data_IF_557125273796
#
_entry.id   IF_557125273796
#
_cell.length_a   1.000
_cell.length_b   1.000
_cell.length_c   1.000
_cell.angle_alpha   90.00
_cell.angle_beta   90.00
_cell.angle_gamma   90.00
#
_symmetry.space_group_name_H-M   'P 1'
#
loop_
_entity.id
_entity.type
_entity.pdbx_description
1 polymer ?
#
# COMPACT_ATOMS: atom_id res chain seq x y z
N UNK A 1 8.95 -37.28 -18.04
CA UNK A 1 9.17 -37.44 -16.35
C UNK A 1 10.18 -36.02 -16.11
N UNK A 2 11.26 -35.59 -17.32
CA UNK A 2 12.01 -34.83 -17.26
C UNK A 2 11.93 -33.31 -17.30
N UNK A 3 10.70 -32.93 -17.79
CA UNK A 3 9.86 -31.61 -17.78
C UNK A 3 8.88 -31.34 -16.86
N UNK A 4 8.44 -32.68 -15.83
CA UNK A 4 8.09 -32.37 -14.40
C UNK A 4 8.97 -32.11 -13.45
N UNK A 5 9.66 -32.50 -13.63
CA UNK A 5 11.19 -31.95 -12.29
C UNK A 5 11.37 -30.86 -12.80
N UNK A 6 11.72 -30.58 -14.09
CA UNK A 6 12.17 -29.21 -14.26
C UNK A 6 10.94 -28.25 -13.56
N UNK A 7 9.46 -28.48 -13.54
CA UNK A 7 8.62 -27.47 -13.18
C UNK A 7 8.51 -27.49 -12.01
N UNK A 8 8.71 -28.76 -11.26
CA UNK A 8 8.83 -28.66 -10.03
C UNK A 8 10.13 -28.00 -9.26
N UNK A 9 11.17 -28.08 -9.39
CA UNK A 9 12.42 -27.10 -9.33
C UNK A 9 12.38 -25.67 -9.44
N UNK A 10 11.53 -25.25 -10.73
CA UNK A 10 11.11 -24.11 -10.91
C UNK A 10 10.36 -23.51 -10.25
N UNK A 11 9.55 -23.83 -10.21
CA UNK A 11 8.29 -23.81 -8.75
C UNK A 11 8.98 -23.41 -7.62
N UNK A 12 9.70 -24.23 -7.04
CA UNK A 12 10.01 -24.47 -5.52
C UNK A 12 11.22 -23.38 -5.38
N UNK A 13 11.75 -22.41 -6.38
CA UNK A 13 12.42 -21.30 -6.52
C UNK A 13 11.69 -19.92 -6.38
N UNK A 14 10.88 -20.44 -7.59
CA UNK A 14 9.80 -18.83 -8.22
C UNK A 14 8.86 -18.52 -7.48
N UNK A 15 7.68 -19.23 -6.61
CA UNK A 15 7.37 -18.95 -5.60
C UNK A 15 7.69 -18.17 -4.65
N UNK A 16 8.46 -19.05 -3.51
CA UNK A 16 9.46 -17.99 -2.62
C UNK A 16 9.80 -16.55 -3.13
N UNK A 17 10.29 -16.82 -4.42
CA UNK A 17 10.85 -15.24 -5.08
C UNK A 17 10.06 -14.27 -4.63
N UNK A 18 8.74 -14.92 -5.95
CA UNK A 18 7.87 -13.85 -6.20
C UNK A 18 7.09 -13.31 -4.63
N UNK A 19 6.66 -14.19 -3.77
CA UNK A 19 6.23 -13.74 -2.69
C UNK A 19 6.77 -12.54 -1.81
N UNK A 20 8.49 -13.01 -1.47
CA UNK A 20 9.36 -11.81 -1.13
C UNK A 20 8.82 -10.93 -1.86
N UNK A 21 8.83 -10.63 -2.81
CA UNK A 21 9.50 -9.28 -3.64
C UNK A 21 7.45 -8.79 -3.84
N UNK A 22 6.52 -9.81 -3.72
CA UNK A 22 5.67 -9.11 -3.80
C UNK A 22 4.82 -8.05 -2.17
N UNK A 23 6.05 -8.93 -1.31
CA UNK A 23 6.06 -8.21 0.12
C UNK A 23 6.61 -7.01 -0.35
N UNK A 24 7.93 -7.00 -0.85
CA UNK A 24 8.66 -5.58 -1.01
C UNK A 24 7.92 -4.62 -1.32
N UNK A 25 6.98 -4.91 -2.55
CA UNK A 25 6.83 -3.71 -3.38
C UNK A 25 4.98 -3.31 -2.51
N UNK A 26 4.11 -4.15 -1.82
CA UNK A 26 3.40 -3.81 -1.22
C UNK A 26 4.03 -3.08 0.02
N UNK A 27 4.80 -3.02 0.53
CA UNK A 27 5.20 -2.51 1.48
C UNK A 27 6.35 -0.94 1.38
N UNK A 28 6.40 -1.23 -0.13
CA UNK A 28 6.72 0.01 -0.76
C UNK A 28 5.08 1.14 -1.18
N UNK A 29 4.85 0.21 -1.97
CA UNK A 29 3.12 1.38 -2.48
C UNK A 29 2.49 1.82 -1.20
N UNK A 30 2.15 1.02 0.04
CA UNK A 30 2.09 1.38 0.59
C UNK A 30 2.82 2.70 2.23
N UNK A 31 4.13 2.81 1.81
CA UNK A 31 4.97 3.98 2.14
C UNK A 31 4.78 5.19 1.12
N UNK A 32 4.66 5.15 -0.32
CA UNK A 32 4.13 5.62 -0.98
C UNK A 32 3.17 6.30 -0.63
N UNK A 33 1.81 5.79 -0.63
CA UNK A 33 0.64 6.27 0.04
C UNK A 33 0.44 6.99 1.68
N UNK A 34 1.05 6.74 1.85
CA UNK A 34 1.50 7.29 3.44
C UNK A 34 2.40 8.80 2.81
N UNK A 35 3.25 8.58 2.64
CA UNK A 35 4.02 9.84 2.81
C UNK A 35 3.40 11.03 1.54
N UNK A 36 2.66 10.68 0.37
CA UNK A 36 1.63 11.35 -0.15
C UNK A 36 0.21 12.08 0.81
N UNK A 37 -0.49 11.08 1.69
CA UNK A 37 -1.36 11.19 2.49
C UNK A 37 -0.75 12.43 3.16
N UNK A 38 0.25 12.22 4.33
CA UNK A 38 0.96 13.09 5.17
C UNK A 38 0.80 14.34 3.72
N UNK A 39 1.82 14.26 2.69
CA UNK A 39 1.75 15.80 1.86
C UNK A 39 0.37 16.11 1.99
N UNK A 40 -0.30 15.73 1.61
CA UNK A 40 -1.74 16.32 0.83
C UNK A 40 -2.36 16.74 2.41
N UNK A 41 -2.27 16.26 3.57
CA UNK A 41 -2.65 16.76 5.05
C UNK A 41 -1.96 17.82 5.64
N UNK A 42 -1.11 18.21 5.72
CA UNK A 42 0.15 19.05 5.11
C UNK A 42 -0.40 20.38 5.13
N UNK A 43 -0.39 20.29 3.81
CA UNK A 43 -1.00 21.08 2.88
C UNK A 43 -2.52 21.76 2.92
N UNK A 44 -3.54 21.00 3.47
CA UNK A 44 -4.95 21.32 3.40
C UNK A 44 -5.54 21.61 4.62
N UNK A 45 -4.71 21.34 5.56
CA UNK A 45 -4.74 21.49 7.15
C UNK A 45 -3.77 22.06 8.00
N UNK A 46 -3.05 23.25 7.11
CA UNK A 46 -2.14 23.34 8.32
C UNK A 46 -2.15 23.67 9.47
N UNK A 47 -3.32 24.68 9.61
CA UNK A 47 -3.60 25.76 10.90
C UNK A 47 -4.73 24.86 12.19
N UNK A 48 -5.71 23.62 11.31
CA UNK A 48 -6.23 23.36 12.42
C UNK A 48 -6.32 22.03 12.58
N UNK A 49 -5.48 21.15 12.17
CA UNK A 49 -5.22 20.39 12.21
C UNK A 49 -3.59 19.48 11.72
N UNK A 50 -2.59 20.83 12.90
CA UNK A 50 -1.08 20.49 12.54
C UNK A 50 -0.84 18.97 13.11
N UNK A 51 -0.92 18.15 13.42
CA UNK A 51 -0.77 16.74 14.66
C UNK A 51 -1.01 15.69 13.49
N UNK A 52 -2.37 15.86 12.51
CA UNK A 52 -3.07 15.27 11.69
C UNK A 52 -1.97 14.29 11.18
N UNK A 53 -0.97 14.90 10.12
CA UNK A 53 -0.29 14.01 9.52
C UNK A 53 0.54 13.38 10.53
N UNK A 54 0.89 13.05 11.09
CA UNK A 54 1.84 12.94 11.95
C UNK A 54 1.26 11.21 11.98
N UNK A 55 -0.07 11.39 12.21
CA UNK A 55 -0.97 10.36 13.05
C UNK A 55 -0.86 9.29 11.34
N UNK A 56 -0.60 9.56 10.41
CA UNK A 56 -1.01 8.49 9.23
C UNK A 56 0.59 7.97 9.51
N UNK A 57 -0.18 6.27 9.56
CA UNK A 57 0.90 5.35 9.35
C UNK A 57 0.26 3.91 8.45
N UNK A 58 0.69 2.83 8.60
CA UNK A 58 0.38 1.75 7.56
C UNK A 58 1.03 0.46 8.41
N UNK A 59 0.05 -0.83 8.33
CA UNK A 59 0.31 -1.92 8.40
C UNK A 59 0.36 -2.93 7.84
N UNK A 60 1.10 -3.64 7.46
CA UNK A 60 0.91 -4.84 6.34
C UNK A 60 0.50 -6.29 7.08
N UNK A 61 -0.60 -6.42 6.62
CA UNK A 61 -0.93 -7.90 7.17
C UNK A 61 -0.85 -8.90 6.41
N UNK A 62 -0.59 -9.98 6.64
CA UNK A 62 -0.61 -11.33 6.08
C UNK A 62 -1.67 -12.59 6.74
N UNK A 63 -2.13 -12.85 5.46
CA UNK A 63 -3.25 -14.41 5.75
C UNK A 63 -2.96 -15.49 4.82
N UNK A 64 -1.95 -16.05 5.70
CA UNK A 64 -1.39 -17.16 5.16
C UNK A 64 -0.48 -16.58 4.30
N UNK A 65 0.17 -17.52 3.35
CA UNK A 65 1.38 -17.34 2.97
C UNK A 65 1.30 -16.68 1.29
N UNK A 66 0.31 -16.04 0.68
CA UNK A 66 0.26 -15.58 -0.56
C UNK A 66 -0.96 -14.42 -0.16
N UNK A 67 -1.62 -13.77 1.00
CA UNK A 67 -2.23 -12.80 0.63
C UNK A 67 -1.94 -11.62 1.45
N UNK A 68 -1.90 -10.46 0.91
CA UNK A 68 -1.08 -9.49 1.74
C UNK A 68 -2.02 -7.90 1.57
N UNK A 69 -2.23 -7.08 2.84
CA UNK A 69 -3.21 -6.60 3.16
C UNK A 69 -2.44 -5.12 3.45
N UNK A 70 -2.59 -4.26 2.94
CA UNK A 70 -1.74 -2.79 3.89
C UNK A 70 -3.29 -2.37 4.31
N UNK A 71 -2.97 -1.93 5.51
CA UNK A 71 -3.95 -0.95 5.66
C UNK A 71 -3.01 0.78 6.33
N UNK A 72 -3.98 1.53 5.38
CA UNK A 72 -3.33 2.90 5.35
C UNK A 72 -4.30 3.81 6.11
N UNK A 73 -3.72 4.66 7.29
CA UNK A 73 -4.55 5.88 7.63
C UNK A 73 -3.95 5.93 8.71
N UNK A 74 -4.67 7.20 9.58
CA UNK A 74 -4.79 7.94 10.58
C UNK A 74 -4.95 6.89 11.69
N UNK A 75 -4.03 6.77 12.45
CA UNK A 75 -4.02 6.04 14.44
C UNK A 75 -5.19 6.97 15.05
N UNK A 76 -6.26 6.59 15.48
CA UNK A 76 -6.85 7.20 15.41
C UNK A 76 -6.62 7.62 17.52
N UNK A 77 -5.89 6.71 17.86
CA UNK A 77 -4.95 7.12 19.89
C UNK A 77 -4.12 8.05 19.67
N UNK A 78 -3.51 8.77 18.58
CA UNK A 78 -2.47 9.50 18.48
C UNK A 78 -3.78 11.03 18.27
N UNK A 79 -2.79 12.19 19.07
CA UNK A 79 -3.42 14.03 18.40
C UNK A 79 -3.87 13.93 17.49
N UNK A 80 -5.18 14.26 17.60
CA UNK A 80 -5.97 14.67 16.11
C UNK A 80 -6.41 13.60 15.34
N UNK A 81 -5.61 12.38 15.61
CA UNK A 81 -5.51 10.76 14.80
C UNK A 81 -7.18 10.82 14.37
N UNK A 82 -8.01 10.82 15.35
CA UNK A 82 -9.71 10.76 15.49
C UNK A 82 -10.31 11.84 13.99
N UNK A 83 -9.79 12.95 13.75
CA UNK A 83 -10.01 13.76 13.05
C UNK A 83 -10.06 13.37 11.54
N UNK A 84 -8.87 12.59 11.29
CA UNK A 84 -9.01 11.75 10.23
C UNK A 84 -10.08 11.45 9.13
N UNK A 85 -11.26 10.58 10.05
CA UNK A 85 -12.54 10.54 9.49
C UNK A 85 -13.42 11.83 8.97
N UNK A 86 -13.25 12.91 9.66
CA UNK A 86 -14.02 14.49 9.54
C UNK A 86 -13.18 15.13 8.19
N UNK A 87 -11.90 15.04 8.18
CA UNK A 87 -11.12 15.63 7.18
C UNK A 87 -10.80 14.67 5.83
N UNK A 88 -11.21 13.42 5.78
CA UNK A 88 -10.76 12.26 4.53
C UNK A 88 -12.53 12.43 4.15
N UNK A 89 -13.48 12.17 5.23
CA UNK A 89 -14.70 12.12 4.35
C UNK A 89 -15.76 13.18 4.26
N UNK A 90 -15.41 14.67 5.07
CA UNK A 90 -16.16 16.02 5.26
C UNK A 90 -16.83 15.43 6.91
N UNK A 91 -17.67 16.44 6.59
CA UNK A 91 -19.15 16.25 7.56
C UNK A 91 -20.37 17.21 6.98
N UNK A 92 -21.31 17.05 7.30
CA UNK A 92 -22.61 18.15 7.46
C UNK A 92 -22.24 19.63 6.57
N UNK A 93 -21.48 20.08 7.31
CA UNK A 93 -20.90 21.30 7.42
C UNK A 93 -19.31 21.93 6.53
N UNK A 94 -18.72 21.12 6.05
CA UNK A 94 -17.58 20.97 6.07
C UNK A 94 -17.11 19.67 4.57
N UNK A 95 -16.75 20.18 3.31
CA UNK A 95 -16.69 19.46 2.13
C UNK A 95 -15.16 18.67 3.00
N UNK A 96 -14.99 17.03 2.63
CA UNK A 96 -13.94 16.10 2.47
C UNK A 96 -12.36 16.85 1.25
N UNK A 97 -11.64 16.44 2.25
CA UNK A 97 -10.05 16.84 1.56
C UNK A 97 -9.21 15.57 0.92
N UNK A 98 -9.87 14.87 0.87
CA UNK A 98 -9.03 13.96 0.13
C UNK A 98 -8.17 13.35 0.29
N UNK A 99 -7.12 13.75 1.42
CA UNK A 99 -5.85 13.55 1.40
C UNK A 99 -5.51 12.14 0.77
N UNK A 100 -5.86 11.15 1.41
CA UNK A 100 -5.89 9.71 1.82
C UNK A 100 -6.05 9.06 0.19
N UNK A 101 -7.30 9.31 -0.06
CA UNK A 101 -7.47 8.88 -1.51
C UNK A 101 -7.04 9.77 -2.81
N UNK A 102 -6.34 11.19 -2.58
CA UNK A 102 -5.62 11.28 -3.75
C UNK A 102 -4.03 10.63 -3.93
N UNK A 103 -3.54 10.39 -2.96
CA UNK A 103 -2.08 9.64 -2.26
C UNK A 103 -2.55 7.96 -2.78
N UNK A 104 -3.14 7.59 -2.72
CA UNK A 104 -4.16 6.24 -3.25
C UNK A 104 -3.73 6.23 -4.93
N UNK A 105 -4.57 7.12 -5.42
CA UNK A 105 -4.79 7.12 -6.85
C UNK A 105 -3.58 7.26 -7.96
N UNK A 106 -2.99 8.25 -6.93
CA UNK A 106 -1.53 8.60 -7.22
C UNK A 106 -0.44 7.42 -7.84
N UNK A 107 -0.60 6.54 -6.67
CA UNK A 107 0.47 5.44 -6.07
C UNK A 107 -0.34 4.21 -7.31
N UNK A 108 -1.31 3.84 -7.27
CA UNK A 108 -1.94 2.81 -7.66
C UNK A 108 -1.51 2.25 -9.34
N UNK A 109 -1.18 3.66 -10.22
CA UNK A 109 -0.44 2.54 -11.38
C UNK A 109 0.56 2.48 -11.46
N UNK A 110 1.79 3.15 -10.56
CA UNK A 110 2.98 2.23 -10.03
C UNK A 110 3.33 0.50 -9.26
N UNK A 111 1.82 0.71 -8.35
CA UNK A 111 2.14 -0.58 -7.61
C UNK A 111 1.46 -1.57 -8.59
N UNK A 112 0.37 -1.75 -9.63
CA UNK A 112 -0.02 -2.35 -10.58
C UNK A 112 1.23 -2.80 -11.76
N UNK A 113 1.67 -2.01 -12.34
CA UNK A 113 2.85 -2.35 -12.71
C UNK A 113 4.05 -3.02 -12.22
N UNK A 114 4.43 -2.70 -11.16
CA UNK A 114 5.18 -3.67 -10.38
C UNK A 114 4.84 -5.05 -9.92
N UNK A 115 3.50 -4.95 -9.64
CA UNK A 115 2.84 -6.56 -9.28
C UNK A 115 3.04 -7.30 -10.77
N UNK A 116 2.37 -6.45 -11.98
CA UNK A 116 2.46 -7.53 -13.17
C UNK A 116 4.16 -7.55 -13.48
N UNK A 117 4.82 -6.88 -13.24
CA UNK A 117 6.53 -7.38 -13.64
C UNK A 117 6.65 -8.24 -12.89
N UNK A 118 6.24 -8.63 -11.59
CA UNK A 118 6.84 -9.44 -10.56
C UNK A 118 6.10 -10.88 -11.15
N UNK A 119 4.68 -10.56 -11.82
CA UNK A 119 3.87 -11.67 -12.38
C UNK A 119 4.72 -12.23 -13.65
N UNK A 120 4.88 -11.45 -14.35
CA UNK A 120 5.55 -11.54 -15.42
C UNK A 120 7.01 -12.81 -15.60
N UNK A 121 7.44 -12.13 -14.44
CA UNK A 121 9.11 -12.89 -14.07
C UNK A 121 9.04 -14.28 -13.44
N UNK A 122 7.96 -14.28 -12.70
CA UNK A 122 7.46 -15.69 -12.04
C UNK A 122 6.50 -16.80 -13.26
N UNK A 123 5.91 -16.06 -14.58
CA UNK A 123 5.61 -16.91 -15.21
C UNK A 123 6.90 -17.04 -16.71
N UNK A 124 7.57 -16.71 -16.56
CA UNK A 124 8.45 -16.41 -17.57
C UNK A 124 9.49 -17.63 -17.54
N UNK A 125 8.89 -19.00 -18.03
CA UNK A 125 9.55 -20.04 -18.35
C UNK A 125 10.69 -19.57 -19.28
N UNK A 126 12.44 -19.92 -18.40
CA UNK A 126 13.10 -20.20 -19.48
C UNK A 126 12.66 -20.75 -20.34
N UNK A 127 12.63 -20.73 -21.51
CA UNK A 127 13.10 -21.66 -23.08
C UNK A 127 14.65 -22.14 -22.28
#
# INVERSE_FOLDING_TARGET
MRDVRRLQRHLARTIPQARRDTRAVMMRGALNVKKGWQANARSSAPKHAPAYPRTIGFDLLMFGPDQLLAVIGPDKSKAQGALGNLLEYGSVNNPPHWDGHRALYDELPALEAQLALITARGLAWGV
#
